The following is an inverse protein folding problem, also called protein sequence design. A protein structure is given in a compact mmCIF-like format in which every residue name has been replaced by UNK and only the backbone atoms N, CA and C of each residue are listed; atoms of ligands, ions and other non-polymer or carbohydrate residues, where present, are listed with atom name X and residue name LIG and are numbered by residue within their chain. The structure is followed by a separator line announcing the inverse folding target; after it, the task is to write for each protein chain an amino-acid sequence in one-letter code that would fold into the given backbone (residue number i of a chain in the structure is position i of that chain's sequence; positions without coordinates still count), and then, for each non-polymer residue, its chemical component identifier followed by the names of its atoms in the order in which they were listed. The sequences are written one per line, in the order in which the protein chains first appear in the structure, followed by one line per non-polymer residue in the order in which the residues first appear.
data_IF_725962220983
#
_entry.id   IF_725962220983
#
_cell.length_a   1.000
_cell.length_b   1.000
_cell.length_c   1.000
_cell.angle_alpha   90.00
_cell.angle_beta   90.00
_cell.angle_gamma   90.00
#
_symmetry.space_group_name_H-M   'P 1'
#
loop_
_entity.id
_entity.type
_entity.pdbx_description
1 polymer ?
#
# COMPACT_ATOMS: atom_id res chain seq x y z
N UNK A 1 -6.47 8.76 -24.27
CA UNK A 1 -6.43 7.60 -23.98
C UNK A 1 -5.28 8.19 -22.14
N UNK A 2 -4.24 9.16 -22.17
CA UNK A 2 -3.56 9.83 -21.32
C UNK A 2 -4.34 9.98 -20.72
N UNK A 3 -5.67 10.89 -20.36
CA UNK A 3 -6.26 11.65 -19.32
C UNK A 3 -6.94 10.62 -18.51
N UNK A 4 -7.23 9.61 -18.86
CA UNK A 4 -7.77 8.37 -18.25
C UNK A 4 -6.84 7.63 -17.35
N UNK A 5 -5.68 7.05 -18.02
CA UNK A 5 -5.00 6.63 -17.08
C UNK A 5 -4.36 7.44 -15.43
N UNK A 6 -3.56 8.97 -16.43
CA UNK A 6 -3.76 9.63 -15.45
C UNK A 6 -3.99 9.99 -14.01
N UNK A 7 -5.87 10.07 -14.11
CA UNK A 7 -6.59 10.06 -13.11
C UNK A 7 -6.98 8.54 -12.24
N UNK A 8 -6.60 7.61 -12.99
CA UNK A 8 -6.66 5.98 -12.34
C UNK A 8 -5.25 5.63 -11.74
N UNK A 9 -4.18 6.48 -11.90
CA UNK A 9 -2.83 6.07 -10.94
C UNK A 9 -2.95 7.93 -9.56
N UNK A 10 -3.39 8.63 -10.04
CA UNK A 10 -3.63 9.57 -8.78
C UNK A 10 -5.23 9.07 -7.87
N UNK A 11 -6.30 8.45 -8.53
CA UNK A 11 -6.27 7.51 -7.63
C UNK A 11 -6.35 6.77 -6.85
N UNK A 12 -5.16 6.06 -7.56
CA UNK A 12 -4.37 4.46 -6.98
C UNK A 12 -3.70 5.29 -5.64
N UNK A 13 -2.69 6.85 -6.31
CA UNK A 13 -2.02 7.39 -5.10
C UNK A 13 -2.87 7.47 -4.04
N UNK A 14 -3.65 8.24 -4.06
CA UNK A 14 -4.71 8.86 -3.09
C UNK A 14 -5.52 7.45 -1.99
N UNK A 15 -5.40 6.23 -3.00
CA UNK A 15 -6.24 4.58 -1.68
C UNK A 15 -4.87 4.28 -1.36
N UNK A 16 -3.54 4.81 -2.03
CA UNK A 16 -2.57 4.06 -1.42
C UNK A 16 -2.39 5.02 0.28
N UNK A 17 -2.45 6.01 -0.42
CA UNK A 17 -1.73 7.25 0.82
C UNK A 17 -2.82 7.03 2.20
N UNK A 18 -4.37 6.92 1.86
CA UNK A 18 -5.64 6.49 2.90
C UNK A 18 -5.08 5.02 3.83
N UNK A 19 -4.50 4.69 2.31
CA UNK A 19 -4.52 2.86 3.32
C UNK A 19 -3.49 2.68 4.15
N UNK A 20 -2.09 3.63 3.66
CA UNK A 20 -1.31 3.73 4.65
C UNK A 20 -1.42 4.69 5.86
N UNK A 21 -2.28 5.27 6.01
CA UNK A 21 -2.35 6.13 6.82
C UNK A 21 -3.69 5.71 7.91
N UNK A 22 -4.49 5.17 7.40
CA UNK A 22 -5.44 4.39 8.34
C UNK A 22 -4.66 2.78 9.38
N UNK A 23 -3.83 2.65 8.79
CA UNK A 23 -3.11 1.02 8.71
C UNK A 23 -2.13 1.67 9.74
N UNK A 24 -1.47 3.51 10.02
CA UNK A 24 -0.48 3.73 10.81
C UNK A 24 -1.22 3.66 12.44
N UNK A 25 -2.45 4.88 12.09
CA UNK A 25 -3.22 5.08 12.81
C UNK A 25 -3.74 3.80 13.81
N UNK A 26 -4.09 2.39 12.96
CA UNK A 26 -4.12 1.22 13.77
C UNK A 26 -3.42 0.80 14.32
N UNK A 27 -2.21 0.83 14.02
CA UNK A 27 -0.85 0.22 14.83
C UNK A 27 -0.65 1.35 16.05
N UNK A 28 -1.09 2.55 15.54
CA UNK A 28 -0.52 3.53 16.86
C UNK A 28 -1.51 3.39 17.73
N UNK A 29 -2.97 3.16 17.51
CA UNK A 29 -3.90 2.62 18.36
C UNK A 29 -3.67 1.57 19.39
N UNK A 30 -3.29 0.22 18.64
CA UNK A 30 -2.99 -0.99 19.02
C UNK A 30 -1.95 -0.74 19.95
N UNK A 31 -0.73 -0.46 19.72
CA UNK A 31 0.27 -0.02 20.62
C UNK A 31 0.25 0.94 21.98
N UNK A 32 -0.54 2.27 21.61
CA UNK A 32 -1.10 2.90 22.80
C UNK A 32 -2.13 2.05 23.79
N UNK A 33 -2.64 1.17 23.03
CA UNK A 33 -4.13 0.77 24.54
C UNK A 33 -4.17 -0.94 25.15
N UNK A 34 -2.94 -1.40 24.32
CA UNK A 34 -3.00 -2.96 24.18
C UNK A 34 -1.62 -3.44 24.55
N UNK A 35 -1.60 -3.42 26.20
CA UNK A 35 -0.40 -3.48 26.95
C UNK A 35 0.04 -4.88 26.93
N UNK A 36 -1.01 -5.99 26.58
CA UNK A 36 -1.28 -7.34 26.64
C UNK A 36 -1.50 -8.51 25.77
N UNK A 37 -1.85 -7.39 24.55
CA UNK A 37 -2.08 -8.62 23.00
C UNK A 37 -0.63 -7.89 21.84
N UNK A 38 0.21 -8.94 22.84
CA UNK A 38 1.93 -9.02 21.74
C UNK A 38 1.62 -9.43 20.65
N UNK A 39 0.47 -10.39 20.61
CA UNK A 39 0.25 -11.24 19.37
C UNK A 39 -0.48 -10.17 18.45
N UNK A 40 -1.04 -9.58 18.81
CA UNK A 40 -2.16 -8.83 17.74
C UNK A 40 -1.66 -8.05 17.16
N UNK A 41 -0.72 -7.13 18.22
CA UNK A 41 0.87 -6.47 17.31
C UNK A 41 1.32 -6.94 16.54
N UNK A 42 1.66 -7.95 16.59
CA UNK A 42 2.83 -9.25 15.28
C UNK A 42 2.02 -9.17 14.49
N UNK A 43 0.58 -9.36 14.10
CA UNK A 43 -0.09 -10.28 13.12
C UNK A 43 -0.03 -8.89 12.39
N UNK A 44 -0.75 -7.97 13.34
CA UNK A 44 -0.83 -6.45 12.48
C UNK A 44 0.83 -5.66 11.41
N UNK A 45 1.87 -6.28 12.16
CA UNK A 45 2.89 -5.67 11.50
C UNK A 45 3.29 -6.36 10.43
N UNK A 46 3.07 -8.21 10.72
CA UNK A 46 3.53 -8.82 9.59
C UNK A 46 1.76 -8.41 8.21
N UNK A 47 0.55 -8.30 8.66
CA UNK A 47 -0.11 -7.73 7.63
C UNK A 47 0.50 -6.66 6.99
N UNK A 48 1.28 -5.64 7.82
CA UNK A 48 1.48 -4.34 7.12
C UNK A 48 2.38 -4.69 5.91
N UNK A 49 3.88 -5.94 6.34
CA UNK A 49 5.04 -6.12 5.48
C UNK A 49 4.42 -6.83 4.65
N UNK A 50 3.47 -7.05 4.47
CA UNK A 50 2.83 -8.48 3.52
C UNK A 50 1.93 -7.42 2.85
N UNK A 51 1.52 -6.50 2.89
CA UNK A 51 1.00 -5.36 2.45
C UNK A 51 1.79 -4.58 1.38
N UNK A 52 2.70 -3.78 2.14
CA UNK A 52 4.05 -3.24 1.40
C UNK A 52 4.47 -3.83 0.33
N UNK A 53 5.07 -5.06 0.45
CA UNK A 53 5.52 -6.33 -0.23
C UNK A 53 4.86 -6.34 -1.53
N UNK A 54 3.21 -6.45 -1.88
CA UNK A 54 2.74 -6.55 -2.70
C UNK A 54 2.01 -5.46 -3.62
N UNK A 55 2.28 -4.31 -2.68
CA UNK A 55 2.01 -2.69 -3.31
C UNK A 55 3.49 -2.56 -4.52
N UNK A 56 4.56 -2.66 -3.78
CA UNK A 56 5.88 -2.97 -4.50
C UNK A 56 6.08 -3.61 -5.76
N UNK A 57 5.48 -4.79 -5.56
CA UNK A 57 5.20 -5.80 -6.73
C UNK A 57 4.55 -5.19 -7.73
N UNK A 58 3.35 -5.38 -7.42
CA UNK A 58 2.49 -4.22 -8.11
C UNK A 58 2.91 -3.16 -8.99
N UNK A 59 3.61 -2.10 -8.30
CA UNK A 59 4.39 -0.85 -9.05
C UNK A 59 5.41 -1.43 -9.80
N UNK A 60 6.19 -2.17 -9.57
CA UNK A 60 6.95 -2.79 -10.19
C UNK A 60 6.67 -3.82 -11.73
N UNK A 61 5.57 -4.11 -11.15
CA UNK A 61 4.60 -4.73 -12.93
C UNK A 61 3.93 -3.45 -13.69
N UNK A 62 3.57 -2.37 -13.11
CA UNK A 62 2.99 -1.37 -14.05
C UNK A 62 4.10 -0.80 -14.42
N UNK A 63 5.21 -0.38 -14.06
CA UNK A 63 6.21 0.01 -14.40
C UNK A 63 7.02 -0.81 -16.30
N UNK A 64 7.01 -1.81 -15.69
CA UNK A 64 7.61 -2.65 -16.56
C UNK A 64 6.76 -3.04 -17.80
N UNK A 65 5.20 -2.98 -17.61
CA UNK A 65 4.32 -3.02 -18.50
C UNK A 65 4.25 -1.79 -19.40
N UNK A 66 4.51 -0.72 -19.01
CA UNK A 66 4.38 0.82 -19.22
C UNK A 66 5.82 0.88 -20.36
N UNK A 67 6.91 0.46 -19.71
CA UNK A 67 8.03 0.47 -20.74
C UNK A 67 7.77 -0.48 -21.74
N UNK A 68 7.58 -1.78 -21.34
CA UNK A 68 6.93 -2.60 -22.76
C UNK A 68 6.42 -1.99 -24.12
N UNK A 69 5.56 -0.91 -23.40
CA UNK A 69 4.35 -0.56 -24.35
C UNK A 69 5.17 0.58 -25.07
N UNK A 70 5.84 1.50 -24.64
CA UNK A 70 6.79 2.71 -25.13
C UNK A 70 7.75 2.03 -26.22
N UNK A 71 8.30 0.85 -26.12
CA UNK A 71 9.38 0.33 -27.26
C UNK A 71 8.51 -0.40 -28.53
N UNK A 72 7.00 -0.88 -28.41
CA UNK A 72 6.44 -0.89 -29.39
C UNK A 72 5.38 0.54 -30.24
#
# INVERSE_FOLDING_TARGET
MKNKLTRILDNLEKLAGSFSLTLIALISYLFLNAENLIFLRISILIFAICLNLISLVCIIWLYLKFFKKLKD
#
